data_IF_165714964075
#
_entry.id   IF_165714964075
#
_cell.length_a   1.000
_cell.length_b   1.000
_cell.length_c   1.000
_cell.angle_alpha   90.00
_cell.angle_beta   90.00
_cell.angle_gamma   90.00
#
_symmetry.space_group_name_H-M   'P 1'
#
loop_
_entity.id
_entity.type
_entity.pdbx_description
1 polymer ?
#
# COMPACT_ATOMS: atom_id res chain seq x y z
N UNK A 1 -15.40 -17.01 28.49
CA UNK A 1 -14.17 -17.23 28.97
C UNK A 1 -13.74 -17.72 27.00
N UNK A 2 -13.18 -16.86 26.40
CA UNK A 2 -12.82 -16.49 24.84
C UNK A 2 -10.99 -16.70 24.84
N UNK A 3 -11.31 -17.68 24.68
CA UNK A 3 -10.05 -18.27 24.28
C UNK A 3 -9.04 -17.73 22.97
N UNK A 4 -8.16 -17.59 23.08
CA UNK A 4 -7.32 -17.52 21.88
C UNK A 4 -7.29 -18.48 21.25
N UNK A 5 -7.10 -18.48 19.71
CA UNK A 5 -6.52 -19.22 19.11
C UNK A 5 -4.98 -19.32 18.93
N UNK A 6 -4.98 -20.85 19.83
CA UNK A 6 -3.10 -21.03 19.99
C UNK A 6 -2.91 -21.73 19.04
N UNK A 7 -1.52 -21.68 18.98
CA UNK A 7 -0.35 -21.74 17.67
C UNK A 7 -1.29 -23.40 17.54
N UNK A 8 -1.41 -24.40 18.08
CA UNK A 8 -2.30 -25.43 17.55
C UNK A 8 -3.32 -25.38 17.00
N UNK A 9 -4.54 -23.94 17.21
CA UNK A 9 -5.12 -23.69 16.46
C UNK A 9 -5.01 -23.08 15.19
N UNK A 10 -4.17 -21.95 15.17
CA UNK A 10 -3.92 -21.76 14.10
C UNK A 10 -3.30 -22.84 12.90
N UNK A 11 -2.74 -24.08 13.18
CA UNK A 11 -2.00 -25.42 12.29
C UNK A 11 -3.13 -25.88 11.78
N UNK A 12 -4.10 -26.20 12.75
CA UNK A 12 -5.17 -26.84 12.29
C UNK A 12 -6.03 -26.05 11.17
N UNK A 13 -6.41 -24.98 11.46
CA UNK A 13 -6.71 -23.75 10.74
C UNK A 13 -6.34 -23.82 9.37
N UNK A 14 -4.82 -23.57 9.24
CA UNK A 14 -4.09 -23.58 8.06
C UNK A 14 -4.37 -24.62 7.36
N UNK A 15 -4.06 -25.82 7.84
CA UNK A 15 -4.34 -26.94 7.59
C UNK A 15 -5.60 -27.73 7.06
N UNK A 16 -6.83 -27.23 7.32
CA UNK A 16 -8.15 -26.75 7.45
C UNK A 16 -8.43 -26.26 5.76
N UNK A 17 -7.84 -25.28 5.91
CA UNK A 17 -8.11 -24.19 4.31
C UNK A 17 -6.76 -25.07 3.28
N UNK A 18 -5.65 -25.27 3.82
CA UNK A 18 -4.93 -26.19 2.44
C UNK A 18 -5.60 -27.43 1.98
N UNK A 19 -6.31 -28.11 2.68
CA UNK A 19 -7.00 -29.21 2.41
C UNK A 19 -8.59 -29.29 1.96
N UNK A 20 -8.72 -27.78 1.69
CA UNK A 20 -10.25 -27.33 1.49
C UNK A 20 -11.29 -27.46 2.28
N UNK A 21 -11.09 -28.08 3.39
CA UNK A 21 -11.70 -28.03 4.53
C UNK A 21 -12.89 -27.73 5.18
N UNK A 22 -12.48 -26.05 5.06
CA UNK A 22 -13.20 -24.98 5.45
C UNK A 22 -13.04 -23.94 3.91
N UNK A 23 -14.09 -23.72 4.04
CA UNK A 23 -15.01 -22.18 3.27
C UNK A 23 -13.74 -21.18 3.66
N UNK A 24 -13.11 -20.56 2.63
CA UNK A 24 -11.70 -18.95 3.26
C UNK A 24 -12.76 -18.20 3.53
N UNK A 25 -13.62 -18.17 2.98
CA UNK A 25 -14.68 -16.56 3.94
C UNK A 25 -15.01 -17.45 5.82
N UNK A 26 -15.44 -18.67 6.26
CA UNK A 26 -15.62 -19.34 7.34
C UNK A 26 -14.15 -18.89 8.13
N UNK A 27 -13.25 -19.25 7.22
CA UNK A 27 -11.90 -19.52 8.26
C UNK A 27 -11.61 -17.76 8.37
N UNK A 28 -11.86 -17.17 7.42
CA UNK A 28 -11.39 -15.60 7.73
C UNK A 28 -12.14 -15.29 8.94
N UNK A 29 -13.50 -15.49 9.28
CA UNK A 29 -13.97 -15.09 10.20
C UNK A 29 -13.36 -15.79 11.57
N UNK A 30 -13.25 -16.74 11.53
CA UNK A 30 -12.52 -17.97 12.74
C UNK A 30 -11.16 -16.50 13.05
N UNK A 31 -10.60 -16.60 12.06
CA UNK A 31 -9.22 -15.99 12.25
C UNK A 31 -9.14 -14.74 12.76
N UNK A 32 -10.30 -13.82 12.60
CA UNK A 32 -10.25 -12.41 12.87
C UNK A 32 -11.28 -12.26 13.95
N UNK A 33 -12.16 -12.98 14.21
CA UNK A 33 -12.67 -13.13 15.99
C UNK A 33 -12.13 -13.12 16.93
N UNK A 34 -10.97 -13.46 16.96
CA UNK A 34 -10.83 -13.45 18.28
C UNK A 34 -9.90 -11.46 18.59
N UNK A 35 -10.19 -11.39 19.79
CA UNK A 35 -9.76 -10.20 20.22
C UNK A 35 -8.47 -10.09 21.64
N UNK A 36 -8.32 -11.58 21.99
CA UNK A 36 -7.35 -11.47 22.95
C UNK A 36 -5.47 -11.84 22.21
N UNK A 37 -4.34 -11.03 22.29
CA UNK A 37 -3.63 -10.77 21.88
C UNK A 37 -2.36 -12.07 22.87
N UNK A 38 -1.25 -12.59 21.91
CA UNK A 38 -1.17 -13.64 22.37
C UNK A 38 0.22 -13.71 23.18
N UNK A 39 0.73 -12.30 23.31
CA UNK A 39 1.34 -11.92 24.67
C UNK A 39 1.06 -12.46 26.07
N UNK A 40 -0.63 -12.27 26.00
CA UNK A 40 -1.10 -12.33 26.95
C UNK A 40 -1.45 -13.93 27.50
N UNK A 41 -0.95 -14.71 26.69
CA UNK A 41 -1.09 -16.33 26.94
C UNK A 41 0.19 -16.42 27.94
N UNK A 42 -0.34 -17.65 28.78
CA UNK A 42 0.46 -18.35 29.43
C UNK A 42 1.70 -19.22 28.76
N UNK A 43 1.39 -19.67 27.57
CA UNK A 43 2.68 -20.61 27.09
C UNK A 43 3.49 -19.31 26.38
N UNK A 44 3.24 -18.36 25.96
CA UNK A 44 4.19 -17.47 25.49
C UNK A 44 4.66 -16.86 26.60
N UNK A 45 4.15 -16.21 27.90
CA UNK A 45 5.10 -16.00 28.73
C UNK A 45 6.33 -16.76 29.04
N UNK A 46 5.90 -18.21 29.21
CA UNK A 46 7.05 -19.15 29.20
C UNK A 46 8.06 -19.39 28.20
N UNK A 47 7.22 -19.55 27.34
CA UNK A 47 8.52 -19.34 25.95
C UNK A 47 9.57 -17.87 26.05
N UNK A 48 8.93 -17.00 25.97
CA UNK A 48 9.09 -15.57 26.68
C UNK A 48 10.95 -15.69 27.73
N UNK A 49 10.19 -16.41 28.94
CA UNK A 49 10.65 -16.43 29.96
C UNK A 49 12.18 -16.95 29.88
N UNK A 50 12.18 -18.20 28.60
CA UNK A 50 13.30 -18.98 28.35
C UNK A 50 14.45 -18.47 27.41
N UNK A 51 13.91 -17.78 26.89
CA UNK A 51 14.49 -16.78 25.93
C UNK A 51 14.98 -15.60 26.28
N UNK A 52 14.79 -14.69 27.33
CA UNK A 52 15.24 -13.93 27.68
C UNK A 52 16.29 -13.71 28.02
N UNK A 53 17.82 -13.32 27.56
CA UNK A 53 19.07 -13.45 27.99
C UNK A 53 19.31 -12.63 29.09
N UNK A 54 20.21 -12.50 29.88
CA UNK A 54 20.72 -12.08 30.92
C UNK A 54 21.16 -10.42 30.74
N UNK A 55 21.55 -10.04 29.48
CA UNK A 55 21.91 -8.72 29.52
C UNK A 55 21.43 -8.54 27.37
N UNK A 56 21.28 -7.11 27.83
CA UNK A 56 21.07 -7.00 26.35
C UNK A 56 21.88 -7.34 24.97
N UNK A 57 21.46 -7.85 24.10
CA UNK A 57 22.59 -8.21 23.02
C UNK A 57 23.11 -6.92 22.16
N UNK A 58 22.16 -5.72 22.16
CA UNK A 58 22.68 -4.46 21.41
C UNK A 58 23.52 -3.76 22.14
N UNK A 59 23.48 -3.84 23.67
CA UNK A 59 24.32 -2.51 24.64
C UNK A 59 25.30 -3.51 25.85
N UNK A 60 24.56 -4.53 25.75
CA UNK A 60 25.29 -5.26 27.45
C UNK A 60 24.87 -4.88 28.55
N UNK A 61 23.44 -3.71 28.54
CA UNK A 61 22.79 -3.42 29.79
C UNK A 61 22.55 -4.87 30.41
N UNK A 62 22.21 -4.85 31.44
CA UNK A 62 21.87 -5.90 32.38
C UNK A 62 20.12 -5.01 32.83
N UNK A 63 19.94 -3.57 32.46
CA UNK A 63 18.41 -3.10 33.47
C UNK A 63 17.85 -3.88 32.63
N UNK A 64 16.19 -3.46 33.27
CA UNK A 64 14.79 -4.22 32.79
C UNK A 64 15.31 -4.43 31.31
N UNK A 65 15.08 -5.83 30.79
CA UNK A 65 15.18 -6.59 29.45
C UNK A 65 13.47 -6.78 29.15
N UNK A 66 13.58 -6.67 27.29
CA UNK A 66 12.26 -7.22 26.63
C UNK A 66 12.79 -8.00 25.57
N UNK A 67 12.14 -8.96 25.32
CA UNK A 67 12.14 -9.93 24.57
C UNK A 67 11.33 -9.20 22.98
N UNK A 68 12.19 -8.62 21.96
CA UNK A 68 11.89 -7.66 20.97
C UNK A 68 11.71 -8.52 19.93
N UNK A 69 10.63 -8.22 19.41
CA UNK A 69 10.54 -9.26 17.93
C UNK A 69 11.04 -7.88 16.85
N UNK A 70 11.75 -8.53 15.71
CA UNK A 70 12.68 -8.02 14.78
C UNK A 70 11.67 -8.40 13.47
N UNK A 71 10.86 -9.30 13.47
CA UNK A 71 9.85 -9.20 12.70
C UNK A 71 8.34 -9.34 12.61
N UNK A 72 7.55 -8.36 11.99
CA UNK A 72 6.23 -8.23 12.16
C UNK A 72 5.31 -8.60 11.12
N UNK A 73 4.13 -9.72 11.27
CA UNK A 73 3.34 -9.94 10.47
C UNK A 73 2.72 -9.10 9.70
N UNK A 74 2.65 -8.83 8.48
CA UNK A 74 1.72 -7.57 7.70
C UNK A 74 0.50 -7.75 7.69
N UNK A 75 -0.08 -6.87 7.56
CA UNK A 75 -1.58 -6.29 7.63
C UNK A 75 -2.26 -7.13 6.65
N UNK A 76 -3.09 -8.29 7.00
CA UNK A 76 -4.31 -9.02 5.83
C UNK A 76 -4.69 -7.87 4.55
N UNK A 77 -4.42 -6.64 4.63
CA UNK A 77 -4.87 -5.88 3.38
C UNK A 77 -3.31 -6.09 2.18
N UNK A 78 -2.63 -5.75 2.73
CA UNK A 78 -1.22 -5.35 2.49
C UNK A 78 -1.04 -7.59 1.24
N UNK A 79 -1.44 -7.76 2.46
CA UNK A 79 -0.89 -9.66 1.51
C UNK A 79 -2.19 -10.13 0.87
N UNK A 80 -3.31 -9.41 0.68
CA UNK A 80 -4.09 -9.84 0.18
C UNK A 80 -4.05 -8.99 -1.44
N UNK A 81 -3.55 -7.72 -1.38
CA UNK A 81 -3.18 -6.64 -2.06
C UNK A 81 -1.94 -7.62 -3.57
N UNK A 82 -0.92 -7.92 -2.70
CA UNK A 82 0.16 -8.48 -3.08
C UNK A 82 0.04 -9.70 -4.27
N UNK A 83 -1.33 -10.38 -3.62
CA UNK A 83 -1.80 -11.63 -4.22
C UNK A 83 -2.59 -11.39 -5.28
N UNK A 84 -3.57 -10.13 -5.33
CA UNK A 84 -4.42 -9.51 -6.12
C UNK A 84 -3.43 -9.15 -7.30
N UNK A 85 -2.52 -8.26 -6.93
CA UNK A 85 -1.07 -7.90 -8.38
C UNK A 85 -1.04 -9.13 -8.71
N UNK A 86 -0.96 -10.49 -8.40
CA UNK A 86 0.20 -11.64 -8.69
C UNK A 86 -1.47 -12.25 -9.83
N UNK A 87 -2.34 -12.36 -9.18
CA UNK A 87 -3.84 -12.99 -10.10
C UNK A 87 -3.84 -11.73 -10.91
N UNK A 88 -4.02 -10.83 -10.81
CA UNK A 88 -4.12 -9.09 -11.74
C UNK A 88 -3.52 -9.36 -13.03
N UNK A 89 -2.17 -9.78 -12.64
CA UNK A 89 -1.21 -10.03 -14.14
C UNK A 89 -1.57 -11.40 -14.68
N UNK A 90 -2.32 -12.50 -14.62
CA UNK A 90 -2.62 -13.71 -15.35
C UNK A 90 -3.78 -12.77 -16.24
N UNK A 91 -5.05 -12.10 -15.55
CA UNK A 91 -6.23 -11.55 -15.55
C UNK A 91 -5.95 -10.74 -17.17
N UNK A 92 -4.71 -9.48 -17.07
CA UNK A 92 -4.32 -8.71 -17.63
C UNK A 92 -3.65 -10.13 -18.91
N UNK A 93 -3.06 -10.74 -18.58
CA UNK A 93 -2.78 -11.69 -19.92
C UNK A 93 -3.74 -12.17 -20.79
N UNK A 94 -4.71 -13.06 -20.23
CA UNK A 94 -5.65 -13.75 -20.79
C UNK A 94 -6.89 -12.53 -21.78
N UNK A 95 -7.13 -11.15 -20.96
CA UNK A 95 -7.96 -10.04 -21.10
C UNK A 95 -7.40 -8.97 -21.48
N UNK A 96 -7.12 -8.84 -22.32
CA UNK A 96 -6.06 -7.51 -23.14
C UNK A 96 -7.01 -6.62 -23.12
N UNK A 97 -6.87 -5.07 -23.01
CA UNK A 97 -7.53 -3.84 -22.98
C UNK A 97 -8.45 -3.93 -23.74
N UNK A 98 -8.11 -4.68 -25.15
CA UNK A 98 -8.27 -4.34 -26.71
C UNK A 98 -10.08 -5.34 -26.78
N UNK A 99 -9.74 -6.38 -25.78
CA UNK A 99 -11.21 -7.63 -25.93
C UNK A 99 -11.81 -7.11 -24.99
N UNK A 100 -11.46 -6.01 -23.85
CA UNK A 100 -12.83 -6.19 -23.06
C UNK A 100 -13.22 -4.89 -23.05
N UNK A 101 -12.33 -4.05 -23.80
CA UNK A 101 -13.52 -2.45 -24.02
C UNK A 101 -13.38 -1.87 -25.35
N UNK A 102 -14.87 -1.81 -25.77
CA UNK A 102 -14.96 -1.60 -27.12
C UNK A 102 -15.08 0.26 -27.13
N UNK A 103 -15.23 0.57 -28.27
CA UNK A 103 -14.94 1.86 -28.73
C UNK A 103 -16.74 2.80 -28.12
N UNK A 104 -17.62 1.89 -28.66
CA UNK A 104 -19.02 2.84 -28.35
C UNK A 104 -19.42 2.59 -26.37
N UNK A 105 -18.52 1.43 -25.59
CA UNK A 105 -18.77 1.66 -24.34
C UNK A 105 -18.11 2.69 -23.50
N UNK A 106 -16.91 3.02 -24.37
CA UNK A 106 -15.95 4.01 -23.87
C UNK A 106 -16.71 5.31 -24.22
N UNK A 107 -17.75 5.67 -25.00
CA UNK A 107 -18.38 7.14 -25.92
C UNK A 107 -19.77 7.16 -24.81
N UNK A 108 -20.40 5.82 -25.00
CA UNK A 108 -21.85 5.54 -23.70
C UNK A 108 -21.23 5.92 -22.47
N UNK A 109 -20.03 5.37 -21.62
CA UNK A 109 -19.42 5.95 -20.66
C UNK A 109 -19.57 7.38 -20.53
N UNK A 110 -18.99 8.16 -21.21
CA UNK A 110 -18.62 9.18 -21.09
C UNK A 110 -19.76 10.45 -21.05
N UNK A 111 -21.28 9.70 -21.78
CA UNK A 111 -22.42 10.38 -22.42
C UNK A 111 -23.16 10.32 -20.85
N UNK A 112 -22.85 8.96 -20.18
CA UNK A 112 -23.70 8.46 -19.35
C UNK A 112 -23.50 8.46 -17.83
N UNK A 113 -22.06 8.77 -17.82
CA UNK A 113 -21.30 8.81 -16.26
C UNK A 113 -20.82 10.13 -15.68
N UNK A 114 -20.64 11.13 -17.08
CA UNK A 114 -19.95 12.41 -17.00
C UNK A 114 -20.94 13.74 -17.14
N UNK A 115 -21.27 14.45 -16.08
CA UNK A 115 -21.83 15.44 -15.82
C UNK A 115 -21.09 16.95 -16.57
N UNK A 116 -22.03 17.12 -17.66
CA UNK A 116 -21.66 18.36 -18.77
C UNK A 116 -22.07 19.44 -18.24
N UNK A 117 -21.68 20.71 -17.95
CA UNK A 117 -21.90 21.80 -17.76
C UNK A 117 -21.11 23.12 -18.74
N UNK A 118 -21.85 24.15 -18.85
CA UNK A 118 -21.84 25.15 -19.48
C UNK A 118 -20.53 26.38 -19.04
N UNK A 119 -19.74 26.57 -18.85
CA UNK A 119 -18.30 27.19 -18.23
C UNK A 119 -17.98 28.20 -19.54
N UNK A 120 -17.45 29.46 -18.86
CA UNK A 120 -16.28 30.30 -19.68
C UNK A 120 -14.93 30.15 -18.99
N UNK A 121 -14.13 30.18 -20.37
CA UNK A 121 -12.93 29.70 -19.90
C UNK A 121 -12.05 30.07 -20.87
N UNK A 122 -10.94 30.51 -20.49
CA UNK A 122 -9.88 31.20 -21.23
C UNK A 122 -9.60 30.86 -22.78
N UNK A 123 -9.79 31.94 -23.82
CA UNK A 123 -9.86 31.42 -25.05
C UNK A 123 -8.59 31.14 -25.56
N UNK A 124 -7.79 31.34 -25.17
CA UNK A 124 -6.12 30.76 -25.42
C UNK A 124 -6.12 29.22 -25.46
N UNK A 125 -6.28 29.48 -24.04
CA UNK A 125 -5.69 27.49 -23.63
C UNK A 125 -7.28 26.97 -22.72
N UNK A 126 -8.05 27.32 -22.73
CA UNK A 126 -9.53 26.62 -23.04
C UNK A 126 -9.38 26.38 -20.87
N UNK A 127 -8.92 27.11 -20.16
CA UNK A 127 -8.72 27.29 -18.92
C UNK A 127 -9.94 27.87 -18.33
N UNK A 128 -10.73 26.79 -17.26
CA UNK A 128 -11.85 27.65 -16.40
C UNK A 128 -10.87 28.43 -15.17
N UNK A 129 -9.99 28.56 -15.17
CA UNK A 129 -9.18 29.60 -13.93
C UNK A 129 -9.02 31.15 -14.44
N UNK A 130 -10.21 31.44 -14.54
CA UNK A 130 -9.67 32.72 -15.12
C UNK A 130 -10.77 33.95 -13.77
N UNK A 131 -9.99 35.07 -14.19
CA UNK A 131 -10.38 36.03 -13.04
C UNK A 131 -10.66 37.69 -13.67
N UNK A 132 -11.82 37.73 -13.21
CA UNK A 132 -11.89 39.62 -13.81
C UNK A 132 -11.15 40.32 -12.83
N UNK A 133 -10.78 41.74 -13.53
CA UNK A 133 -10.29 42.58 -13.20
C UNK A 133 -11.18 43.87 -13.44
N UNK A 134 -11.04 44.52 -12.06
CA UNK A 134 -11.91 45.62 -11.71
C UNK A 134 -11.53 46.56 -12.54
N UNK A 135 -10.45 47.20 -12.43
CA UNK A 135 -9.79 48.77 -12.86
C UNK A 135 -9.32 48.70 -14.54
N UNK A 136 -8.68 47.15 -14.83
CA UNK A 136 -7.98 47.66 -15.88
C UNK A 136 -8.21 46.63 -17.14
N UNK A 137 -8.30 46.97 -18.41
CA UNK A 137 -8.45 46.49 -19.42
C UNK A 137 -7.19 45.58 -19.91
N UNK A 138 -7.13 44.57 -20.90
CA UNK A 138 -8.78 43.73 -20.70
C UNK A 138 -9.24 43.16 -19.59
N UNK A 139 -10.27 42.93 -19.56
CA UNK A 139 -11.34 42.59 -18.40
C UNK A 139 -10.81 41.71 -17.68
N UNK A 140 -10.65 40.20 -18.28
CA UNK A 140 -10.23 39.11 -17.69
C UNK A 140 -8.65 38.59 -17.67
N UNK A 141 -7.88 38.00 -16.94
CA UNK A 141 -7.11 37.26 -17.08
C UNK A 141 -7.07 35.93 -16.89
N UNK A 142 -6.62 35.35 -17.39
CA UNK A 142 -6.43 33.31 -17.24
C UNK A 142 -5.29 33.39 -16.03
N UNK A 143 -5.75 32.47 -15.18
CA UNK A 143 -4.85 32.42 -14.06
C UNK A 143 -3.58 30.92 -14.04
N UNK A 144 -3.96 30.14 -15.30
CA UNK A 144 -2.86 29.66 -15.43
C UNK A 144 -1.61 29.89 -17.01
N UNK A 145 -2.49 30.39 -18.05
CA UNK A 145 -1.72 30.88 -19.66
C UNK A 145 -1.20 32.20 -19.27
N UNK A 146 -1.67 33.54 -18.60
CA UNK A 146 -1.67 34.81 -17.82
C UNK A 146 -2.15 35.24 -18.79
N UNK A 147 -2.64 34.91 -20.22
CA UNK A 147 -3.35 35.56 -21.22
C UNK A 147 -4.45 36.61 -20.66
N UNK A 148 -4.74 37.68 -21.56
CA UNK A 148 -5.39 38.88 -21.18
C UNK A 148 -6.22 39.04 -22.18
N UNK A 149 -7.98 38.98 -21.66
CA UNK A 149 -9.09 39.01 -22.94
C UNK A 149 -9.81 39.71 -22.49
N UNK A 150 -11.11 40.37 -23.00
CA UNK A 150 -11.79 41.51 -22.76
C UNK A 150 -12.93 40.45 -22.54
N UNK A 151 -13.19 39.11 -23.34
CA UNK A 151 -14.94 38.33 -22.99
C UNK A 151 -14.00 36.92 -23.11
N UNK A 152 -14.88 36.21 -22.19
CA UNK A 152 -14.39 34.38 -21.75
C UNK A 152 -15.55 34.32 -23.40
N UNK A 153 -14.81 32.79 -23.97
CA UNK A 153 -15.54 32.00 -24.44
C UNK A 153 -16.36 31.17 -23.61
N UNK A 154 -17.54 30.83 -24.28
CA UNK A 154 -18.27 29.70 -23.24
C UNK A 154 -18.25 28.35 -23.67
N UNK A 155 -18.11 27.05 -23.18
CA UNK A 155 -17.62 25.95 -23.76
C UNK A 155 -18.74 24.69 -22.78
N UNK A 156 -19.12 24.04 -23.45
CA UNK A 156 -19.60 22.89 -22.44
C UNK A 156 -18.12 21.87 -22.00
N UNK A 157 -18.39 21.51 -20.92
CA UNK A 157 -17.00 20.76 -20.38
C UNK A 157 -17.67 19.34 -19.57
N UNK A 158 -16.75 18.28 -19.12
CA UNK A 158 -15.44 18.38 -19.99
C UNK A 158 -15.59 17.85 -21.18
N UNK A 159 -15.20 18.34 -22.19
CA UNK A 159 -14.70 18.18 -23.27
C UNK A 159 -14.13 16.29 -23.97
N UNK A 160 -14.89 15.92 -24.60
CA UNK A 160 -14.28 14.51 -25.34
C UNK A 160 -13.07 14.78 -26.05
N UNK A 161 -12.08 13.60 -26.25
CA UNK A 161 -11.26 13.63 -27.26
C UNK A 161 -10.92 12.10 -27.13
N UNK A 162 -10.64 11.52 -28.75
CA UNK A 162 -9.95 10.39 -28.77
C UNK A 162 -8.71 11.06 -29.32
N UNK A 163 -7.65 10.60 -28.03
CA UNK A 163 -6.51 10.77 -28.48
C UNK A 163 -5.99 9.72 -29.48
N UNK A 164 -6.59 8.48 -29.60
CA UNK A 164 -5.65 7.65 -30.33
C UNK A 164 -5.99 8.15 -31.92
N UNK A 165 -6.80 9.24 -32.20
CA UNK A 165 -6.79 9.59 -33.57
C UNK A 165 -6.50 11.39 -33.72
N UNK A 166 -6.51 12.06 -32.60
CA UNK A 166 -6.33 13.31 -32.40
C UNK A 166 -5.11 13.65 -31.48
N UNK A 167 -4.00 13.84 -31.61
CA UNK A 167 -2.57 14.25 -30.92
C UNK A 167 -2.84 16.18 -30.54
N UNK A 168 -4.00 16.27 -30.12
CA UNK A 168 -4.24 18.04 -29.60
C UNK A 168 -3.12 18.25 -28.29
N UNK A 169 -2.21 19.25 -28.03
CA UNK A 169 -2.05 19.84 -27.14
C UNK A 169 -2.89 19.92 -25.80
N UNK A 170 -2.23 19.63 -24.24
CA UNK A 170 -3.01 19.40 -23.45
C UNK A 170 -4.03 20.19 -23.29
N UNK A 171 -5.40 19.97 -23.87
CA UNK A 171 -6.91 21.04 -23.89
C UNK A 171 -6.79 20.98 -22.11
N UNK A 172 -7.52 22.41 -21.56
CA UNK A 172 -7.99 21.79 -19.66
C UNK A 172 -8.97 21.53 -20.22
N UNK A 173 -9.71 20.77 -19.37
CA UNK A 173 -10.73 19.94 -18.69
C UNK A 173 -11.39 19.46 -19.89
N UNK A 174 -10.63 17.88 -20.34
CA UNK A 174 -10.68 17.21 -21.25
C UNK A 174 -10.82 15.75 -20.27
N UNK A 175 -11.61 14.96 -21.17
CA UNK A 175 -11.69 13.88 -20.56
C UNK A 175 -11.36 13.07 -21.89
N UNK A 176 -10.02 11.73 -21.66
CA UNK A 176 -9.55 11.37 -23.16
C UNK A 176 -10.14 9.96 -23.02
N UNK A 177 -9.99 9.45 -24.35
CA UNK A 177 -10.59 7.72 -24.83
C UNK A 177 -9.44 6.97 -24.04
N UNK A 178 -8.06 7.00 -23.75
CA UNK A 178 -7.49 6.47 -23.32
C UNK A 178 -7.77 6.02 -21.73
N UNK A 179 -8.02 7.61 -21.54
CA UNK A 179 -7.83 7.46 -19.91
C UNK A 179 -9.45 7.06 -19.40
N UNK A 180 -10.41 6.73 -19.93
CA UNK A 180 -12.05 6.17 -20.02
C UNK A 180 -11.51 4.83 -19.86
N UNK A 181 -11.55 4.04 -21.08
CA UNK A 181 -11.09 3.00 -21.75
C UNK A 181 -10.12 2.73 -20.53
N UNK A 182 -8.81 2.56 -20.34
CA UNK A 182 -8.56 2.29 -18.93
C UNK A 182 -9.28 2.04 -17.83
N UNK A 183 -10.39 3.05 -17.18
CA UNK A 183 -10.94 3.45 -15.81
C UNK A 183 -12.20 2.37 -16.59
N UNK A 184 -12.54 1.66 -17.70
CA UNK A 184 -13.81 0.74 -17.54
C UNK A 184 -13.08 -0.59 -17.25
N UNK A 185 -11.90 -0.57 -18.57
CA UNK A 185 -11.04 -1.99 -18.02
C UNK A 185 -10.74 -2.15 -16.75
N UNK A 186 -9.93 -1.26 -15.85
CA UNK A 186 -9.70 -1.72 -14.37
C UNK A 186 -10.57 -2.41 -13.83
N UNK A 187 -11.86 -1.86 -13.75
CA UNK A 187 -13.33 -2.26 -13.80
C UNK A 187 -13.78 -3.62 -13.87
N UNK A 188 -13.61 -3.90 -15.10
CA UNK A 188 -13.96 -5.09 -16.29
C UNK A 188 -13.04 -6.52 -15.39
N UNK A 189 -11.60 -5.85 -15.71
CA UNK A 189 -10.45 -6.82 -15.15
C UNK A 189 -10.58 -6.87 -13.85
N UNK A 190 -11.11 -5.79 -12.80
CA UNK A 190 -11.74 -6.48 -11.08
C UNK A 190 -12.70 -7.45 -11.25
N UNK A 191 -13.71 -7.16 -11.62
CA UNK A 191 -14.85 -8.18 -11.33
C UNK A 191 -14.50 -9.90 -12.42
N UNK A 192 -13.29 -10.00 -13.05
CA UNK A 192 -12.95 -10.93 -13.72
C UNK A 192 -12.11 -11.63 -13.13
N UNK A 193 -11.12 -10.79 -12.36
CA UNK A 193 -10.26 -11.28 -11.21
C UNK A 193 -10.88 -11.88 -9.99
N UNK A 194 -12.19 -11.09 -9.31
CA UNK A 194 -12.85 -12.17 -8.70
C UNK A 194 -13.77 -12.80 -8.91
N UNK A 195 -14.37 -13.34 -9.70
CA UNK A 195 -15.05 -14.20 -10.43
C UNK A 195 -13.72 -15.16 -10.83
N UNK A 196 -13.04 -15.18 -11.31
CA UNK A 196 -12.28 -16.51 -11.77
C UNK A 196 -11.33 -16.80 -10.78
N UNK A 197 -10.96 -15.84 -9.75
CA UNK A 197 -9.66 -16.37 -8.51
C UNK A 197 -10.27 -15.64 -7.19
N UNK A 198 -11.17 -15.08 -7.29
CA UNK A 198 -11.66 -14.65 -5.40
C UNK A 198 -11.48 -15.84 -4.18
N UNK A 199 -11.98 -17.11 -4.60
CA UNK A 199 -11.60 -18.08 -3.53
C UNK A 199 -10.13 -18.31 -3.48
N UNK A 200 -9.20 -18.42 -4.44
CA UNK A 200 -8.23 -18.91 -4.41
C UNK A 200 -6.98 -17.51 -4.21
N UNK A 201 -7.52 -16.20 -4.55
CA UNK A 201 -6.70 -15.30 -3.52
C UNK A 201 -7.24 -14.93 -1.81
N UNK A 202 -8.39 -15.22 -1.30
CA UNK A 202 -8.99 -15.60 -0.18
C UNK A 202 -8.25 -16.50 0.58
N UNK A 203 -7.88 -17.71 -0.25
CA UNK A 203 -7.16 -18.82 0.79
C UNK A 203 -5.86 -18.42 0.71
N UNK A 204 -4.96 -18.03 -0.91
CA UNK A 204 -3.84 -17.96 -0.57
C UNK A 204 -3.23 -16.60 0.38
N UNK A 205 -3.93 -15.73 0.87
CA UNK A 205 -3.86 -14.61 1.59
C UNK A 205 -4.15 -15.39 3.44
N UNK A 206 -5.15 -16.00 3.36
CA UNK A 206 -5.08 -16.78 4.62
C UNK A 206 -4.12 -17.83 5.08
N UNK A 207 -3.87 -18.44 4.45
CA UNK A 207 -2.41 -19.71 4.47
C UNK A 207 -1.21 -17.78 4.69
N UNK A 208 -0.87 -17.39 4.22
CA UNK A 208 0.11 -16.38 4.24
C UNK A 208 0.20 -15.39 5.47
N UNK A 209 -0.86 -15.12 6.02
CA UNK A 209 -1.15 -14.38 7.06
C UNK A 209 -1.04 -15.21 8.18
N UNK A 210 -1.49 -16.50 8.36
CA UNK A 210 -1.60 -17.53 9.36
C UNK A 210 0.22 -17.64 9.09
N UNK A 211 1.05 -18.38 8.37
CA UNK A 211 1.94 -18.55 8.22
C UNK A 211 2.90 -17.37 9.23
N UNK A 212 2.39 -15.82 8.77
CA UNK A 212 3.52 -14.92 9.53
C UNK A 212 2.85 -14.79 10.95
N UNK A 213 1.84 -14.98 11.10
CA UNK A 213 1.00 -15.04 12.95
C UNK A 213 2.04 -16.10 13.34
N UNK A 214 1.97 -17.54 12.71
CA UNK A 214 2.84 -18.66 13.68
C UNK A 214 4.48 -18.13 13.62
N UNK A 215 4.93 -17.83 12.40
CA UNK A 215 6.35 -17.35 12.35
C UNK A 215 6.17 -15.97 13.79
N UNK A 216 5.72 -15.10 14.25
CA UNK A 216 5.59 -14.19 15.26
C UNK A 216 5.67 -14.83 16.28
N UNK A 217 4.81 -16.01 16.51
CA UNK A 217 4.37 -16.45 17.57
C UNK A 217 5.41 -17.36 18.23
N UNK A 218 6.31 -17.77 17.07
CA UNK A 218 7.16 -19.14 17.64
C UNK A 218 8.50 -18.22 18.02
N UNK A 219 8.17 -17.22 18.41
CA UNK A 219 9.76 -16.31 18.41
C UNK A 219 10.78 -16.52 18.08
N UNK A 220 10.98 -16.77 17.20
CA UNK A 220 12.29 -16.96 16.29
C UNK A 220 12.79 -15.99 16.38
N UNK A 221 12.39 -14.86 15.78
CA UNK A 221 12.68 -13.42 15.12
C UNK A 221 12.70 -12.78 16.19
N UNK A 222 13.63 -12.92 18.01
CA UNK A 222 13.57 -11.97 18.80
C UNK A 222 14.75 -12.12 19.42
N UNK A 223 15.09 -10.76 20.01
CA UNK A 223 16.46 -10.40 20.56
C UNK A 223 16.26 -9.76 21.69
N UNK A 224 17.14 -10.10 22.67
CA UNK A 224 17.10 -9.77 24.12
C UNK A 224 17.95 -8.11 24.24
N UNK A 225 16.71 -6.94 24.19
CA UNK A 225 16.86 -5.85 24.16
C UNK A 225 16.46 -5.26 25.81
N UNK A 226 17.32 -3.83 25.92
CA UNK A 226 16.73 -3.03 27.12
C UNK A 226 16.11 -2.54 26.70
N UNK A 227 15.32 -1.62 27.59
CA UNK A 227 14.11 -0.87 27.46
C UNK A 227 14.85 0.33 26.14
N UNK A 228 15.79 0.56 26.37
CA UNK A 228 16.33 2.09 25.31
C UNK A 228 16.05 1.54 24.03
N UNK A 229 17.03 0.36 23.95
CA UNK A 229 17.25 -0.33 22.41
C UNK A 229 15.84 -0.41 22.00
N UNK A 230 15.17 -1.62 22.58
CA UNK A 230 14.01 -2.06 22.16
C UNK A 230 13.28 -0.31 21.89
N UNK A 231 13.15 0.77 22.40
CA UNK A 231 12.44 2.24 21.77
C UNK A 231 13.26 2.82 21.19
N UNK A 232 14.82 2.62 20.87
CA UNK A 232 15.29 2.73 19.46
C UNK A 232 14.97 2.24 17.90
N UNK A 233 14.66 1.15 18.59
CA UNK A 233 14.43 -0.07 17.05
C UNK A 233 13.24 0.36 16.67
N UNK A 234 12.01 0.25 17.62
CA UNK A 234 10.84 -0.04 17.02
C UNK A 234 10.67 1.77 16.56
N UNK A 235 10.87 3.03 17.38
CA UNK A 235 10.54 4.65 17.51
C UNK A 235 11.56 5.19 16.46
N UNK A 236 12.57 4.55 16.37
CA UNK A 236 13.44 5.65 15.36
C UNK A 236 14.10 4.54 14.27
N UNK A 237 13.79 3.57 14.41
CA UNK A 237 14.65 2.54 13.53
C UNK A 237 16.18 2.71 13.53
N UNK A 238 16.34 2.22 14.68
CA UNK A 238 17.84 2.82 14.88
C UNK A 238 18.35 1.60 15.60
N UNK A 239 20.00 1.11 15.23
CA UNK A 239 20.61 0.05 16.33
C UNK A 239 21.86 0.62 16.73
N UNK A 240 22.43 -0.07 17.43
CA UNK A 240 23.77 0.43 18.01
C UNK A 240 25.24 0.17 16.25
N UNK A 241 26.30 1.10 16.54
CA UNK A 241 27.03 0.65 15.26
C UNK A 241 27.39 -0.56 15.76
N UNK A 242 28.28 -2.04 14.65
CA UNK A 242 28.77 -2.57 15.06
C UNK A 242 30.01 -2.54 14.73
N UNK A 243 30.61 -1.19 14.76
CA UNK A 243 32.18 -0.87 14.62
C UNK A 243 32.56 -0.65 15.87
N UNK A 244 31.82 0.99 16.16
CA UNK A 244 32.13 1.49 17.19
C UNK A 244 31.83 1.12 18.50
N UNK A 245 31.04 0.68 18.27
CA UNK A 245 29.76 0.16 19.56
C UNK A 245 29.07 1.07 20.66
N UNK A 246 28.94 2.24 20.42
CA UNK A 246 29.51 3.30 20.50
C UNK A 246 27.56 4.90 20.29
N UNK A 247 28.03 4.80 18.64
CA UNK A 247 27.03 5.97 18.35
C UNK A 247 25.46 4.60 17.18
N UNK A 248 24.53 4.88 17.63
CA UNK A 248 23.08 4.61 17.09
C UNK A 248 22.88 5.16 15.31
N UNK A 249 22.89 4.29 14.58
CA UNK A 249 23.21 4.59 13.39
C UNK A 249 21.20 4.05 13.06
N UNK A 250 20.88 4.06 11.77
CA UNK A 250 19.68 3.28 10.96
C UNK A 250 19.58 2.37 11.14
N UNK A 251 18.84 1.71 10.84
CA UNK A 251 18.96 0.19 10.84
C UNK A 251 19.49 -0.29 9.11
N UNK A 252 19.15 0.13 8.31
CA UNK A 252 19.78 0.11 6.95
C UNK A 252 21.06 -0.12 6.33
N UNK A 253 21.69 0.99 7.53
CA UNK A 253 23.08 1.77 6.97
C UNK A 253 23.94 0.45 8.06
N UNK A 254 24.76 0.19 7.25
CA UNK A 254 26.22 -0.94 7.97
C UNK A 254 26.51 -0.45 9.28
N UNK A 255 26.83 0.89 8.86
CA UNK A 255 27.70 1.58 9.92
C UNK A 255 27.55 2.73 10.54
N UNK A 256 27.97 3.42 11.52
CA UNK A 256 27.02 4.89 11.68
C UNK A 256 28.38 6.04 10.71
N UNK A 257 28.55 7.09 11.10
CA UNK A 257 28.37 8.10 9.98
C UNK A 257 30.07 8.12 10.12
N UNK A 258 30.10 8.85 11.25
CA UNK A 258 32.02 8.16 11.86
C UNK A 258 32.54 7.16 11.30
N UNK A 259 32.52 6.13 11.61
CA UNK A 259 32.74 4.83 11.09
C UNK A 259 32.73 4.25 9.62
N UNK A 260 32.05 5.19 9.11
CA UNK A 260 31.98 4.78 7.70
C UNK A 260 33.02 5.99 7.25
N UNK A 261 33.23 7.40 7.20
CA UNK A 261 34.45 7.93 6.78
C UNK A 261 35.53 7.41 7.04
N UNK A 262 36.00 7.13 8.23
CA UNK A 262 37.18 6.44 9.05
C UNK A 262 37.67 5.43 7.67
N UNK A 263 36.39 4.52 7.32
CA UNK A 263 36.81 3.67 6.44
C UNK A 263 37.34 3.88 4.95
N UNK A 264 36.64 5.20 4.42
CA UNK A 264 37.01 5.72 3.11
C UNK A 264 38.17 6.13 3.41
N UNK A 265 38.36 6.96 4.14
CA UNK A 265 39.97 7.57 4.30
C UNK A 265 40.91 6.76 4.77
N UNK A 266 40.75 5.51 5.03
CA UNK A 266 41.76 4.42 5.32
C UNK A 266 42.00 3.74 3.97
N UNK A 267 41.36 3.98 2.75
CA UNK A 267 41.69 3.30 1.61
C UNK A 267 42.29 3.92 0.54
N UNK A 268 42.61 5.34 0.79
CA UNK A 268 43.54 6.21 0.29
C UNK A 268 44.99 6.17 0.67
#
# INVERSE_FOLDING_TARGET
MEEEMTEGQLIKLREEIVQYKIEPKKAGEILFSNKTKSWHTKEWKKKRDKLIKDSCEQCGSKEVLTLQHTYHPRDYGIVKNEICVKYGQLINEKHPMENLVNEEEVVEYFNKNIDKEERDVCPSCGSINISARKTLSPKYKCNYCKDLFEVPITKVIPIFIDDRKEKKAQEMNVVTFSSLAWKIYKEKSRELLFEEYGEQIEKETLITVIDEYLRYISLEDTVTFCKKCAFLWDKKGMDLCPVCKVKYKKIYNKTCYDCREKQMNSND
#
